data_IF_502627495989
#
_entry.id   IF_502627495989
#
_cell.length_a   1.000
_cell.length_b   1.000
_cell.length_c   1.000
_cell.angle_alpha   90.00
_cell.angle_beta   90.00
_cell.angle_gamma   90.00
#
_symmetry.space_group_name_H-M   'P 1'
#
loop_
_entity.id
_entity.type
_entity.pdbx_description
1 polymer ?
#
# COMPACT_ATOMS: atom_id res chain seq x y z
N UNK A 1 -3.64 -8.26 3.21
CA UNK A 1 -4.72 -8.79 3.20
C UNK A 1 -6.11 -8.99 2.53
N UNK A 2 -6.91 -9.65 2.65
CA UNK A 2 -8.52 -9.37 2.28
C UNK A 2 -8.77 -8.67 2.67
N UNK A 3 -10.41 -8.19 2.12
CA UNK A 3 -11.11 -7.05 2.87
C UNK A 3 -12.62 -7.07 2.64
N UNK A 4 -13.52 -7.88 3.15
CA UNK A 4 -14.43 -7.27 2.77
C UNK A 4 -15.29 -6.40 3.47
N UNK A 5 -16.45 -5.89 2.61
CA UNK A 5 -16.97 -4.74 2.53
C UNK A 5 -18.61 -5.10 2.38
N UNK A 6 -19.90 -4.92 3.76
CA UNK A 6 -21.03 -4.39 3.20
C UNK A 6 -21.27 -3.17 2.49
N UNK A 7 -20.18 -1.71 2.74
CA UNK A 7 -20.55 -1.02 1.96
C UNK A 7 -20.45 -1.04 0.77
N UNK A 8 -21.07 0.27 -0.10
CA UNK A 8 -21.37 0.64 -1.42
C UNK A 8 -19.90 0.75 -2.04
N UNK A 9 -19.31 0.32 -2.88
CA UNK A 9 -18.20 0.43 -3.81
C UNK A 9 -17.82 1.75 -3.62
N UNK A 10 -18.25 2.65 -4.08
CA UNK A 10 -18.22 4.43 -4.12
C UNK A 10 -17.76 4.59 -2.40
N UNK A 11 -18.60 4.11 -1.71
CA UNK A 11 -18.05 4.87 0.19
C UNK A 11 -16.28 3.70 0.07
N UNK A 12 -16.99 2.50 -0.12
CA UNK A 12 -15.38 1.46 0.34
C UNK A 12 -14.40 2.57 -0.46
N UNK A 13 -14.74 2.36 -1.43
CA UNK A 13 -13.23 3.56 -2.27
C UNK A 13 -12.60 4.45 -2.20
N UNK A 14 -13.42 5.69 -1.40
CA UNK A 14 -13.79 6.65 -1.31
C UNK A 14 -12.60 6.54 0.41
N UNK A 15 -13.37 5.34 1.26
CA UNK A 15 -12.76 5.45 2.64
C UNK A 15 -11.14 4.68 2.16
N UNK A 16 -10.71 3.78 1.47
CA UNK A 16 -9.82 3.06 0.90
C UNK A 16 -8.73 4.15 0.93
N UNK A 17 -9.28 4.98 -0.10
CA UNK A 17 -8.49 6.57 -1.10
C UNK A 17 -7.56 7.18 0.01
N UNK A 18 -8.64 7.80 0.93
CA UNK A 18 -8.51 7.95 2.02
C UNK A 18 -7.31 7.90 3.16
N UNK A 19 -7.78 6.65 3.34
CA UNK A 19 -7.05 6.00 4.75
C UNK A 19 -5.53 5.87 4.21
N UNK A 20 -5.18 5.28 2.14
CA UNK A 20 -4.15 5.20 1.65
C UNK A 20 -3.38 6.36 1.76
N UNK A 21 -4.29 8.10 1.62
CA UNK A 21 -3.63 8.98 1.50
C UNK A 21 -2.88 9.79 2.89
N UNK A 22 -3.40 9.15 3.83
CA UNK A 22 -2.90 9.60 5.50
C UNK A 22 -1.01 9.40 5.58
N UNK A 23 -1.36 7.93 5.43
CA UNK A 23 -0.04 6.68 5.25
C UNK A 23 1.13 7.36 4.06
N UNK A 24 0.22 7.81 2.81
CA UNK A 24 1.44 7.72 1.67
C UNK A 24 1.31 8.74 0.64
N UNK A 25 1.62 9.72 0.97
CA UNK A 25 1.81 11.16 0.16
C UNK A 25 1.41 11.33 -1.48
N UNK A 26 1.85 10.28 -2.30
CA UNK A 26 1.37 10.31 -3.29
C UNK A 26 0.64 9.05 -4.10
N UNK A 27 0.01 9.40 -4.89
CA UNK A 27 -0.64 8.12 -5.42
C UNK A 27 -0.05 8.23 -6.94
N UNK A 28 0.40 6.91 -7.10
CA UNK A 28 1.45 6.80 -8.58
C UNK A 28 0.10 6.29 -9.71
N UNK A 29 -0.41 5.63 -9.42
CA UNK A 29 -1.50 4.91 -10.41
C UNK A 29 -3.14 4.39 -9.73
N UNK A 30 -3.85 5.11 -10.21
CA UNK A 30 -5.74 4.98 -9.76
C UNK A 30 -6.14 4.82 -10.55
N UNK A 31 -7.21 4.03 -11.07
CA UNK A 31 -8.43 3.27 -11.71
C UNK A 31 -9.56 3.26 -10.72
N UNK A 32 -9.98 3.78 -10.75
CA UNK A 32 -11.91 3.47 -10.25
C UNK A 32 -12.11 2.38 -10.95
N UNK A 33 -12.49 1.94 -12.24
CA UNK A 33 -13.46 0.84 -13.36
C UNK A 33 -12.83 -0.35 -12.68
N UNK A 34 -11.67 -0.65 -12.40
CA UNK A 34 -10.27 -1.70 -11.89
C UNK A 34 -10.60 -2.14 -10.81
N UNK A 35 -10.49 -1.12 -9.63
CA UNK A 35 -10.30 -0.60 -8.64
C UNK A 35 -9.23 -0.99 -8.05
N UNK A 36 -8.14 -0.42 -8.92
CA UNK A 36 -6.81 -0.58 -9.02
C UNK A 36 -6.61 0.73 -8.52
N UNK A 37 -5.55 0.47 -7.42
CA UNK A 37 -4.37 1.50 -6.69
C UNK A 37 -2.72 1.20 -6.16
N UNK A 38 -2.07 2.23 -6.74
CA UNK A 38 -1.04 1.97 -5.91
C UNK A 38 -0.14 3.22 -5.98
N UNK A 39 0.21 3.38 -4.66
CA UNK A 39 1.16 4.58 -4.73
C UNK A 39 2.55 4.48 -4.93
N UNK A 40 2.85 5.85 -5.00
CA UNK A 40 4.51 5.86 -5.19
C UNK A 40 5.11 4.89 -3.82
N UNK A 41 6.60 5.02 -4.18
CA UNK A 41 7.62 4.40 -3.56
C UNK A 41 7.58 5.76 -2.22
N UNK A 42 7.85 4.93 -1.38
CA UNK A 42 8.18 5.81 0.16
C UNK A 42 9.41 4.93 0.33
N UNK A 43 10.72 6.24 0.72
CA UNK A 43 12.32 5.93 1.05
C UNK A 43 12.52 6.30 2.52
N UNK A 44 12.83 5.16 2.83
CA UNK A 44 13.52 5.39 4.37
C UNK A 44 14.85 4.78 4.29
N UNK A 45 15.69 5.26 4.44
CA UNK A 45 17.53 5.31 4.47
C UNK A 45 18.10 5.18 6.23
N UNK A 46 18.37 4.15 6.55
CA UNK A 46 18.82 3.61 7.79
C UNK A 46 20.56 3.43 7.50
N UNK A 47 21.22 3.67 8.46
CA UNK A 47 23.06 3.49 8.30
C UNK A 47 23.18 2.21 7.37
N UNK A 48 22.92 1.31 7.28
CA UNK A 48 23.34 0.27 6.37
C UNK A 48 22.10 0.04 5.29
N UNK A 49 20.83 0.51 4.82
CA UNK A 49 20.23 -0.02 3.88
C UNK A 49 19.18 0.98 4.02
N UNK A 50 18.78 0.94 2.68
CA UNK A 50 17.38 2.06 2.33
C UNK A 50 16.61 0.99 1.71
N UNK A 51 15.30 1.11 2.40
CA UNK A 51 14.19 0.36 2.45
C UNK A 51 13.30 1.31 1.27
N UNK A 52 12.77 1.14 0.67
CA UNK A 52 10.96 1.64 -0.40
C UNK A 52 10.07 0.43 0.10
N UNK A 53 9.06 1.03 0.26
CA UNK A 53 7.62 0.84 0.32
C UNK A 53 6.58 1.36 -0.32
N UNK A 54 5.48 0.16 -0.84
CA UNK A 54 4.32 1.09 -1.00
C UNK A 54 3.02 0.29 -0.85
N UNK A 55 2.23 0.80 -1.10
CA UNK A 55 0.78 0.30 -1.15
C UNK A 55 0.04 -0.18 -2.78
N UNK A 56 -0.64 -1.44 -3.22
CA UNK A 56 -1.24 -1.83 -4.18
C UNK A 56 -2.64 -2.43 -3.34
N UNK A 57 -3.87 -1.41 -3.78
CA UNK A 57 -5.28 -1.90 -3.73
C UNK A 57 -5.63 -2.42 -5.34
N UNK A 58 -6.30 -3.71 -5.19
CA UNK A 58 -7.31 -4.23 -6.14
C UNK A 58 -8.27 -4.70 -6.01
N UNK A 59 -9.26 -4.39 -6.66
CA UNK A 59 -10.82 -5.04 -6.33
C UNK A 59 -10.63 -6.64 -6.76
N UNK A 60 -11.10 -7.67 -5.95
CA UNK A 60 -10.78 -8.78 -4.98
C UNK A 60 -12.06 -9.74 -6.10
N UNK A 61 -13.48 -8.93 -6.01
CA UNK A 61 -14.49 -9.53 -6.13
C UNK A 61 -15.66 -8.15 -6.19
N UNK A 62 -16.89 -8.32 -6.49
CA UNK A 62 -17.95 -7.04 -6.70
C UNK A 62 -18.64 -7.95 -5.45
N UNK A 63 -19.76 -9.46 -5.53
CA UNK A 63 -20.15 -9.75 -4.97
C UNK A 63 -19.58 -11.07 -4.54
N UNK A 64 -19.60 -11.10 -2.66
CA UNK A 64 -19.33 -9.82 -2.56
C UNK A 64 -18.06 -9.24 -2.59
N UNK A 65 -18.16 -7.32 -2.21
CA UNK A 65 -17.39 -6.44 -2.22
C UNK A 65 -15.95 -7.08 -1.62
N UNK A 66 -14.99 -7.28 -2.57
CA UNK A 66 -13.83 -7.54 -1.75
C UNK A 66 -12.71 -6.67 -1.96
N UNK A 67 -11.45 -6.41 -1.54
CA UNK A 67 -10.58 -5.50 -1.93
C UNK A 67 -9.06 -6.23 -1.30
N UNK A 68 -8.39 -6.50 -2.37
CA UNK A 68 -7.32 -7.09 -1.68
C UNK A 68 -5.97 -5.92 -1.91
N UNK A 69 -5.68 -6.02 -0.31
CA UNK A 69 -4.40 -4.82 0.06
C UNK A 69 -3.37 -5.59 0.32
N UNK A 70 -1.67 -5.20 -0.41
CA UNK A 70 -0.65 -5.62 -0.36
C UNK A 70 -0.03 -3.88 0.01
N UNK A 71 0.74 -4.68 1.21
CA UNK A 71 2.06 -3.69 1.69
C UNK A 71 3.32 -4.30 0.70
N UNK A 72 3.85 -4.05 0.00
CA UNK A 72 5.54 -4.23 -0.66
C UNK A 72 6.32 -3.28 -0.24
N UNK A 73 7.38 -3.91 -0.11
CA UNK A 73 8.81 -3.37 0.90
C UNK A 73 9.66 -4.24 0.32
N UNK A 74 10.82 -3.22 0.13
CA UNK A 74 12.07 -3.97 -0.68
C UNK A 74 13.22 -3.02 0.06
N UNK A 75 14.13 -3.93 0.05
CA UNK A 75 15.40 -3.63 0.67
C UNK A 75 16.35 -3.48 -0.44
N UNK A 76 17.71 -2.68 -0.02
CA UNK A 76 18.82 -2.04 -1.14
C UNK A 76 20.23 -3.00 -0.35
N UNK A 77 20.43 -3.00 0.81
CA UNK A 77 21.35 -3.34 1.61
C UNK A 77 22.79 -2.36 1.44
N UNK A 78 22.06 -1.10 0.99
CA UNK A 78 23.19 0.35 1.00
C UNK A 78 22.89 1.61 1.34
N UNK A 79 22.76 2.62 2.02
CA UNK A 79 22.71 3.54 2.74
C UNK A 79 22.30 4.26 1.69
N UNK A 80 21.34 5.30 1.59
CA UNK A 80 21.40 6.54 0.42
C UNK A 80 21.32 5.60 -1.59
N UNK A 81 20.91 4.60 -1.40
CA UNK A 81 20.73 4.35 -2.47
C UNK A 81 19.08 5.15 -3.33
N UNK A 82 19.71 5.46 -4.20
CA UNK A 82 18.37 6.18 -5.39
C UNK A 82 17.07 5.49 -5.20
N UNK A 83 15.81 6.12 -4.91
CA UNK A 83 14.64 4.94 -5.24
C UNK A 83 14.36 4.59 -7.18
N UNK A 84 15.18 5.22 -7.65
CA UNK A 84 14.99 5.09 -9.24
C UNK A 84 15.65 3.94 -9.56
N UNK A 85 16.91 3.14 -8.63
CA UNK A 85 17.66 2.48 -8.96
C UNK A 85 17.51 1.06 -8.58
N UNK A 86 15.97 0.57 -9.23
CA UNK A 86 15.10 -0.83 -9.15
C UNK A 86 16.27 -1.98 -9.52
N UNK A 87 17.23 -2.05 -9.82
CA UNK A 87 18.29 -3.25 -10.16
C UNK A 87 19.01 -3.72 -8.64
N UNK A 88 18.85 -2.46 -7.88
CA UNK A 88 19.73 -2.68 -6.56
C UNK A 88 18.64 -2.99 -5.65
N UNK A 89 17.28 -3.23 -5.81
CA UNK A 89 16.09 -3.25 -4.42
C UNK A 89 15.52 -5.36 -4.49
N UNK A 90 15.70 -5.10 -3.72
CA UNK A 90 15.30 -6.79 -3.41
C UNK A 90 13.93 -6.79 -2.52
N UNK A 91 12.89 -7.85 -2.58
CA UNK A 91 11.80 -7.98 -1.92
C UNK A 91 12.32 -8.29 -0.55
N UNK A 92 11.64 -7.62 0.02
CA UNK A 92 11.79 -7.48 2.02
C UNK A 92 10.57 -7.85 2.38
N UNK A 93 10.49 -9.32 3.44
CA UNK A 93 9.37 -10.18 4.07
C UNK A 93 9.33 -9.10 5.44
N UNK A 94 9.49 -8.15 5.43
CA UNK A 94 9.34 -7.36 6.72
C UNK A 94 8.46 -5.99 6.59
N UNK A 95 7.92 -5.34 7.37
CA UNK A 95 7.01 -4.31 7.49
C UNK A 95 7.38 -3.32 8.16
N UNK A 96 7.86 -1.65 8.06
CA UNK A 96 7.98 -0.99 8.25
C UNK A 96 6.95 -1.13 9.15
N UNK A 97 7.27 -0.44 11.14
CA UNK A 97 6.32 -0.50 12.31
C UNK A 97 5.12 1.04 12.05
N UNK A 98 6.02 2.09 11.14
CA UNK A 98 4.70 3.03 11.04
C UNK A 98 3.82 2.58 9.84
N UNK A 99 3.99 1.35 9.14
CA UNK A 99 2.79 1.16 7.98
C UNK A 99 2.03 -0.45 8.82
N UNK A 100 2.32 -0.71 9.93
CA UNK A 100 1.73 -1.57 10.84
C UNK A 100 0.27 -1.69 11.20
N UNK A 101 -0.18 -0.25 11.07
CA UNK A 101 -1.46 0.08 11.75
C UNK A 101 -2.44 0.19 10.39
N UNK A 102 -1.96 0.20 9.59
CA UNK A 102 -2.84 0.74 7.73
C UNK A 102 -4.17 -0.16 8.02
N UNK A 103 -3.19 -1.70 7.94
CA UNK A 103 -4.37 -2.69 7.94
C UNK A 103 -5.07 -2.45 9.06
N UNK A 104 -5.02 -2.88 10.42
CA UNK A 104 -5.54 -2.71 11.61
C UNK A 104 -6.99 -1.31 11.78
N UNK A 105 -6.62 -0.29 10.75
CA UNK A 105 -7.38 0.48 10.58
C UNK A 105 -8.39 0.88 9.42
N UNK A 106 -8.01 0.29 8.16
CA UNK A 106 -8.85 -0.52 7.09
C UNK A 106 -9.71 -1.65 7.38
N UNK A 107 -9.37 -2.62 8.19
CA UNK A 107 -10.21 -3.37 8.87
C UNK A 107 -11.12 -2.99 9.83
N UNK A 108 -10.83 -2.06 10.90
CA UNK A 108 -11.98 -1.78 11.73
C UNK A 108 -12.79 -0.65 10.91
N UNK A 109 -12.40 0.20 10.03
CA UNK A 109 -13.64 1.16 9.30
C UNK A 109 -14.12 0.62 8.06
N UNK A 110 -13.77 -0.74 7.76
CA UNK A 110 -14.34 -1.35 6.54
C UNK A 110 -15.23 -2.18 7.08
N UNK A 111 -15.48 -2.69 8.48
CA UNK A 111 -16.62 -3.33 8.57
C UNK A 111 -17.65 -2.57 9.11
#
# INVERSE_FOLDING_TARGET
IELKTSMSEQDAWKLISMIITSYFDVIEVTDRETGYLRTSWVVQTFNQNTIRTRVIVKLGDTDPLTYKIKLVSEESKVPETSVKSDELYREWDRVLRKYGTIFDELQSRMQ
#
